data_IF_259556910115
#
_entry.id   IF_259556910115
#
_cell.length_a   1.000
_cell.length_b   1.000
_cell.length_c   1.000
_cell.angle_alpha   90.00
_cell.angle_beta   90.00
_cell.angle_gamma   90.00
#
_symmetry.space_group_name_H-M   'P 1'
#
loop_
_entity.id
_entity.type
_entity.pdbx_description
1 polymer ?
#
# COMPACT_ATOMS: atom_id res chain seq x y z
N UNK A 1 -4.94 -21.81 -5.15
CA UNK A 1 -6.02 -22.10 -6.42
C UNK A 1 -7.32 -21.86 -6.27
N UNK A 2 -8.31 -22.29 -5.70
CA UNK A 2 -9.51 -22.02 -5.05
C UNK A 2 -10.02 -20.63 -5.28
N UNK A 3 -9.88 -20.23 -4.32
CA UNK A 3 -10.48 -18.45 -4.00
C UNK A 3 -9.42 -17.11 -3.85
N UNK A 4 -8.03 -17.43 -4.43
CA UNK A 4 -7.14 -16.32 -4.12
C UNK A 4 -7.43 -15.85 -2.76
N UNK A 5 -7.42 -16.53 -1.91
CA UNK A 5 -7.63 -16.13 -0.73
C UNK A 5 -6.85 -15.31 0.33
N UNK A 6 -5.99 -16.45 0.69
CA UNK A 6 -4.72 -16.25 1.59
C UNK A 6 -3.16 -14.93 1.02
N UNK A 7 -3.08 -13.80 1.67
CA UNK A 7 -1.87 -13.30 1.77
C UNK A 7 -1.00 -14.71 2.05
N UNK A 8 0.63 -14.22 1.76
CA UNK A 8 1.60 -14.77 1.80
C UNK A 8 2.63 -13.91 2.48
N UNK A 9 2.50 -13.98 3.79
CA UNK A 9 3.39 -13.48 4.82
C UNK A 9 5.07 -13.85 4.13
N UNK A 10 6.02 -13.82 3.32
CA UNK A 10 7.45 -14.66 3.30
C UNK A 10 8.66 -13.87 3.97
N UNK A 11 8.59 -14.71 5.73
CA UNK A 11 9.42 -13.94 6.37
C UNK A 11 10.87 -14.72 6.12
N UNK A 12 10.97 -15.10 4.89
CA UNK A 12 12.45 -15.55 4.76
C UNK A 12 13.31 -14.50 4.31
N UNK A 13 13.02 -13.73 4.22
CA UNK A 13 14.23 -12.61 3.63
C UNK A 13 14.68 -11.75 4.68
N UNK A 14 16.02 -11.62 4.33
CA UNK A 14 16.68 -11.15 6.25
C UNK A 14 16.06 -9.59 6.47
N UNK A 15 15.61 -8.63 5.76
CA UNK A 15 14.95 -7.54 6.49
C UNK A 15 13.95 -7.94 6.77
N UNK A 16 13.31 -9.42 7.05
CA UNK A 16 12.29 -9.74 8.04
C UNK A 16 12.63 -10.16 8.89
N UNK A 17 13.92 -9.78 9.73
CA UNK A 17 14.28 -10.39 10.55
C UNK A 17 13.96 -11.64 11.72
N UNK A 18 12.94 -12.58 10.86
CA UNK A 18 12.49 -14.10 11.30
C UNK A 18 13.54 -14.73 12.11
N UNK A 19 12.84 -14.65 13.78
CA UNK A 19 13.42 -15.34 14.29
C UNK A 19 14.16 -14.16 15.54
N UNK A 20 14.04 -13.24 15.25
CA UNK A 20 14.28 -12.09 15.85
C UNK A 20 13.66 -10.99 16.52
N UNK A 21 12.42 -11.09 16.68
CA UNK A 21 11.12 -10.52 16.85
C UNK A 21 9.84 -11.10 16.35
N UNK A 22 9.14 -10.16 16.86
CA UNK A 22 7.73 -10.47 15.99
C UNK A 22 7.40 -9.15 14.99
N UNK A 23 7.15 -9.76 13.41
CA UNK A 23 6.56 -8.82 12.42
C UNK A 23 5.40 -9.31 12.14
N UNK A 24 4.08 -8.52 12.32
CA UNK A 24 2.54 -8.39 11.93
C UNK A 24 2.29 -7.84 10.63
N UNK A 25 1.76 -8.22 9.51
CA UNK A 25 1.27 -7.49 8.58
C UNK A 25 -0.45 -6.90 9.23
N UNK A 26 -0.65 -5.78 9.49
CA UNK A 26 -1.58 -5.67 9.87
C UNK A 26 -2.28 -4.65 8.62
N UNK A 27 -3.96 -4.66 8.75
CA UNK A 27 -4.64 -4.28 7.41
C UNK A 27 -4.31 -5.19 6.32
N UNK A 28 -4.75 -3.81 5.02
CA UNK A 28 -4.20 -4.05 4.11
C UNK A 28 -3.05 -4.57 3.57
N UNK A 29 -1.75 -3.79 3.87
CA UNK A 29 -0.14 -3.81 3.76
C UNK A 29 0.73 -3.26 4.71
N UNK A 30 0.54 -2.87 5.40
CA UNK A 30 1.24 -2.20 6.77
C UNK A 30 1.58 -3.19 7.15
N UNK A 31 3.33 -2.85 7.68
CA UNK A 31 3.61 -3.81 8.75
C UNK A 31 4.40 -3.27 9.88
N UNK A 32 4.27 -3.84 11.28
CA UNK A 32 4.87 -3.55 12.41
C UNK A 32 5.93 -4.31 12.67
N UNK A 33 6.72 -3.65 13.47
CA UNK A 33 7.97 -5.17 14.09
C UNK A 33 8.54 -4.74 15.39
N UNK A 34 8.53 -5.31 15.79
CA UNK A 34 9.35 -5.37 17.71
C UNK A 34 9.66 -6.35 17.70
N UNK A 35 11.11 -6.28 18.43
CA UNK A 35 12.33 -7.43 19.14
C UNK A 35 13.06 -7.09 20.04
N UNK A 36 13.31 -7.53 20.77
CA UNK A 36 14.21 -7.07 21.65
C UNK A 36 15.28 -6.59 22.29
N UNK A 37 15.87 -6.02 21.36
CA UNK A 37 16.55 -5.00 20.49
C UNK A 37 16.09 -3.58 20.77
N UNK A 38 14.90 -3.54 20.41
CA UNK A 38 14.10 -2.67 20.10
C UNK A 38 12.99 -2.40 21.11
N UNK A 39 12.82 -3.12 21.95
CA UNK A 39 11.52 -3.26 23.09
C UNK A 39 12.06 -3.52 24.38
N UNK A 40 12.48 -3.10 25.15
CA UNK A 40 12.81 -3.83 26.57
C UNK A 40 11.80 -4.73 27.25
N UNK A 41 10.71 -4.28 27.09
CA UNK A 41 9.76 -5.75 27.49
C UNK A 41 9.25 -6.44 26.58
N UNK A 42 10.09 -6.96 25.62
CA UNK A 42 9.80 -8.16 24.38
C UNK A 42 9.34 -8.98 25.08
N UNK A 43 10.03 -10.03 26.20
CA UNK A 43 9.73 -11.20 26.79
C UNK A 43 8.48 -11.14 27.49
N UNK A 44 8.04 -10.04 27.94
CA UNK A 44 7.07 -10.07 29.06
C UNK A 44 5.93 -9.73 28.17
N UNK A 45 5.80 -8.70 27.08
CA UNK A 45 4.57 -8.77 26.05
C UNK A 45 4.90 -10.27 24.94
N UNK A 46 5.85 -10.98 24.86
CA UNK A 46 5.88 -12.59 24.75
C UNK A 46 4.92 -13.35 25.12
N UNK A 47 5.06 -13.34 26.59
CA UNK A 47 4.93 -14.05 27.47
C UNK A 47 3.57 -14.01 27.98
N UNK A 48 2.70 -12.32 27.49
CA UNK A 48 1.88 -11.83 28.70
C UNK A 48 1.59 -11.58 29.74
N UNK A 49 3.56 -11.59 29.95
CA UNK A 49 3.86 -11.52 31.81
C UNK A 49 3.11 -10.23 32.38
N UNK A 50 2.73 -10.23 33.45
CA UNK A 50 1.89 -8.88 34.14
C UNK A 50 0.56 -7.82 33.45
N UNK A 51 0.12 -9.04 31.85
CA UNK A 51 -0.29 -8.54 31.32
C UNK A 51 0.14 -7.39 30.04
N UNK A 52 1.07 -7.60 30.04
CA UNK A 52 1.85 -7.00 28.85
C UNK A 52 1.55 -7.37 27.48
N UNK A 53 1.65 -6.96 26.77
CA UNK A 53 0.67 -7.48 25.07
C UNK A 53 1.78 -6.64 23.93
N UNK A 54 1.52 -6.92 22.63
CA UNK A 54 1.88 -6.26 21.60
C UNK A 54 0.61 -4.51 20.87
N UNK A 55 1.37 -4.00 21.37
CA UNK A 55 0.25 -2.55 21.21
C UNK A 55 0.76 -2.31 19.13
N UNK A 56 0.70 -3.24 18.38
CA UNK A 56 1.12 -2.69 17.04
C UNK A 56 0.07 -1.95 16.14
N UNK A 57 0.04 -0.58 15.83
CA UNK A 57 -0.60 -0.08 14.66
C UNK A 57 0.23 1.22 14.43
N UNK A 58 -0.89 2.00 13.23
CA UNK A 58 -0.52 3.61 13.21
C UNK A 58 -1.65 4.42 13.79
N UNK A 59 -1.10 5.90 14.26
CA UNK A 59 -1.83 6.61 14.41
C UNK A 59 -2.57 7.38 13.81
N UNK A 60 -1.66 7.79 12.42
CA UNK A 60 -2.01 8.32 11.12
C UNK A 60 -1.32 7.99 9.98
N UNK A 61 -1.88 8.09 8.89
CA UNK A 61 -1.33 8.35 7.54
C UNK A 61 -1.17 9.26 6.22
N UNK A 62 -0.59 9.68 6.04
CA UNK A 62 -0.35 10.97 4.96
C UNK A 62 0.11 10.60 4.05
N UNK A 63 0.04 10.46 2.75
CA UNK A 63 1.02 10.29 1.83
C UNK A 63 1.45 11.08 0.44
N UNK A 64 2.83 11.26 0.35
CA UNK A 64 3.58 11.65 -0.63
C UNK A 64 3.42 11.43 -2.15
N UNK A 65 2.34 12.81 -2.52
CA UNK A 65 2.04 12.32 -3.91
C UNK A 65 3.97 12.61 -4.64
N UNK A 66 3.98 11.47 -5.12
CA UNK A 66 5.77 11.36 -6.07
C UNK A 66 5.52 12.11 -7.56
N UNK A 67 4.46 11.76 -8.45
CA UNK A 67 4.55 12.71 -9.60
C UNK A 67 4.50 14.10 -9.38
N UNK A 68 3.82 14.41 -8.22
CA UNK A 68 3.88 16.07 -7.86
C UNK A 68 5.90 16.35 -7.91
N UNK A 69 6.25 15.89 -7.15
CA UNK A 69 7.74 16.02 -6.41
C UNK A 69 8.61 15.83 -7.84
N UNK A 70 8.53 15.11 -9.18
CA UNK A 70 8.42 14.70 -10.57
C UNK A 70 8.42 16.05 -11.61
N UNK A 71 6.78 16.52 -11.15
CA UNK A 71 6.37 17.64 -11.68
C UNK A 71 7.10 19.03 -11.74
N UNK A 72 7.18 18.77 -10.55
CA UNK A 72 8.26 20.41 -9.55
C UNK A 72 10.14 20.16 -10.14
N UNK A 73 10.23 19.36 -9.81
CA UNK A 73 11.49 18.95 -10.42
C UNK A 73 11.99 19.04 -11.80
N UNK A 74 11.23 18.89 -12.39
CA UNK A 74 11.06 19.26 -14.35
C UNK A 74 12.43 18.39 -14.83
N UNK A 75 12.73 17.03 -14.17
CA UNK A 75 13.97 16.60 -15.14
C UNK A 75 15.20 16.54 -14.37
N UNK A 76 15.18 17.53 -13.46
CA UNK A 76 16.68 17.82 -12.61
C UNK A 76 16.43 16.94 -11.46
N UNK A 77 17.44 15.82 -11.58
CA UNK A 77 17.59 15.01 -10.22
C UNK A 77 18.15 15.71 -9.03
N UNK A 78 18.73 16.98 -8.90
CA UNK A 78 19.13 17.82 -8.02
C UNK A 78 18.70 18.12 -7.33
N UNK A 79 17.16 18.82 -7.08
CA UNK A 79 16.30 19.17 -6.47
C UNK A 79 14.86 18.26 -5.85
N UNK A 80 15.13 16.85 -6.34
CA UNK A 80 14.43 15.95 -6.08
C UNK A 80 14.24 15.88 -4.49
N UNK A 81 15.36 15.70 -3.67
CA UNK A 81 16.00 15.72 -2.50
C UNK A 81 15.04 16.35 -1.55
N UNK A 82 15.53 17.72 -2.14
CA UNK A 82 14.78 19.54 -1.31
C UNK A 82 13.53 19.42 -1.44
N UNK A 83 13.03 18.87 -2.42
CA UNK A 83 11.45 18.91 -2.77
C UNK A 83 10.67 17.57 -2.05
N UNK A 84 11.24 16.15 -1.82
CA UNK A 84 11.14 15.30 -0.66
C UNK A 84 10.91 15.95 0.60
N UNK A 85 12.18 16.70 0.86
CA UNK A 85 12.32 17.14 2.42
C UNK A 85 11.40 17.88 2.78
N UNK A 86 10.77 19.09 1.65
CA UNK A 86 10.10 19.62 2.19
C UNK A 86 8.74 19.11 2.41
N UNK A 87 8.10 18.72 1.43
CA UNK A 87 7.21 18.12 1.55
C UNK A 87 6.95 17.22 2.79
N UNK A 88 7.48 15.93 3.37
CA UNK A 88 8.08 15.53 4.18
C UNK A 88 7.97 16.25 5.77
N UNK A 89 8.37 17.58 5.81
CA UNK A 89 8.76 18.21 6.83
C UNK A 89 7.16 18.74 7.08
N UNK A 90 6.52 19.14 5.97
CA UNK A 90 5.14 19.57 6.45
C UNK A 90 4.07 18.42 6.52
N UNK A 91 4.90 17.23 6.05
CA UNK A 91 3.60 15.83 6.88
C UNK A 91 3.57 16.02 8.47
N UNK A 92 5.18 15.63 8.74
CA UNK A 92 5.88 15.45 10.18
C UNK A 92 4.94 16.91 10.87
N UNK A 93 4.78 18.03 10.19
CA UNK A 93 3.85 19.28 11.46
C UNK A 93 2.69 18.67 10.93
N UNK A 94 2.13 17.79 10.09
CA UNK A 94 0.75 17.66 10.63
C UNK A 94 0.82 16.42 11.90
N UNK A 95 1.41 15.34 11.79
CA UNK A 95 1.43 14.53 12.85
C UNK A 95 1.48 15.19 14.21
N UNK A 96 2.40 16.33 13.85
CA UNK A 96 2.63 17.29 15.46
C UNK A 96 1.42 17.82 16.20
N UNK A 97 0.66 18.15 15.41
CA UNK A 97 -0.78 18.50 15.37
C UNK A 97 -1.35 17.59 15.58
N UNK A 98 -1.57 16.30 14.89
CA UNK A 98 -2.45 15.35 15.07
C UNK A 98 -1.70 14.57 16.78
N UNK A 99 -0.56 14.66 16.86
CA UNK A 99 0.14 14.27 18.44
C UNK A 99 -0.55 14.77 19.60
N UNK A 100 -0.93 16.32 19.28
CA UNK A 100 -1.40 17.41 20.26
C UNK A 100 -2.75 17.21 20.53
N UNK A 101 -3.68 17.21 19.44
CA UNK A 101 -4.86 16.99 19.66
C UNK A 101 -4.97 15.23 20.31
N UNK A 102 -4.33 14.45 20.08
CA UNK A 102 -4.74 12.95 20.36
C UNK A 102 -4.39 12.79 21.73
N UNK A 103 -3.26 13.72 22.26
CA UNK A 103 -3.39 13.97 23.90
C UNK A 103 -4.33 14.79 24.57
N UNK A 104 -4.30 15.63 24.06
CA UNK A 104 -5.62 16.52 24.12
C UNK A 104 -6.91 15.81 24.52
N UNK A 105 -7.12 15.21 23.28
CA UNK A 105 -8.45 14.02 23.98
C UNK A 105 -8.50 13.26 24.30
N UNK A 106 -7.11 12.34 24.77
CA UNK A 106 -6.82 11.33 25.99
C UNK A 106 -6.79 11.91 27.42
N UNK A 107 -6.61 13.54 27.72
CA UNK A 107 -6.26 13.95 29.10
C UNK A 107 -8.22 14.65 29.50
N UNK A 108 -8.67 15.01 28.45
CA UNK A 108 -10.03 15.70 28.70
C UNK A 108 -11.58 14.86 28.71
N UNK A 109 -11.35 14.03 27.52
CA UNK A 109 -12.61 13.50 27.30
C UNK A 109 -12.49 12.05 27.27
N UNK A 110 -11.00 11.31 27.37
CA UNK A 110 -10.96 9.46 27.52
C UNK A 110 -11.38 9.14 26.19
N UNK A 111 -10.69 8.20 25.62
CA UNK A 111 -11.01 7.20 24.65
C UNK A 111 -10.87 6.11 25.55
N UNK A 112 -12.29 5.21 25.68
CA UNK A 112 -12.68 4.50 26.66
C UNK A 112 -12.23 3.35 26.45
N UNK A 113 -11.76 2.74 25.56
CA UNK A 113 -11.52 1.59 24.55
C UNK A 113 -9.86 1.36 25.19
N UNK A 114 -9.52 2.83 24.67
CA UNK A 114 -7.85 3.22 24.54
C UNK A 114 -6.96 2.77 25.28
N UNK A 115 -7.86 3.79 26.87
CA UNK A 115 -7.46 3.51 28.02
C UNK A 115 -8.37 2.83 28.96
N UNK A 116 -8.45 1.43 28.52
CA UNK A 116 -9.38 0.66 29.63
C UNK A 116 -8.35 -0.13 30.17
N UNK A 117 -8.07 -0.55 31.37
CA UNK A 117 -7.07 -1.08 32.02
C UNK A 117 -7.89 -1.96 32.33
N UNK A 118 -7.89 -3.53 32.15
CA UNK A 118 -8.08 -4.57 32.59
C UNK A 118 -7.90 -4.95 34.32
N UNK A 119 -8.70 -5.71 34.82
CA UNK A 119 -7.93 -6.31 36.36
C UNK A 119 -7.38 -7.66 36.28
N UNK A 120 -5.94 -7.68 36.45
CA UNK A 120 -5.18 -9.14 36.58
C UNK A 120 -6.77 -10.19 37.79
N UNK A 121 -7.00 -11.58 37.39
CA UNK A 121 -8.27 -11.96 38.24
C UNK A 121 -7.57 -12.78 39.15
N UNK A 122 -6.29 -12.92 39.47
CA UNK A 122 -5.28 -13.17 40.62
C UNK A 122 -5.26 -12.35 41.30
N UNK A 123 -4.58 -11.27 40.89
CA UNK A 123 -4.15 -10.08 42.08
C UNK A 123 -5.10 -9.28 42.02
N UNK A 124 -6.33 -8.81 41.34
CA UNK A 124 -7.05 -7.84 41.51
C UNK A 124 -6.28 -6.20 40.95
N UNK A 125 -5.00 -6.11 40.93
CA UNK A 125 -4.33 -4.62 40.04
C UNK A 125 -4.71 -5.11 38.42
N UNK A 126 -4.61 -3.42 38.76
CA UNK A 126 -4.59 -2.92 37.39
C UNK A 126 -3.88 -2.99 36.29
N UNK A 127 -3.80 -3.77 35.07
CA UNK A 127 -2.91 -4.40 34.18
C UNK A 127 -2.97 -3.23 33.18
N UNK A 128 -1.82 -2.93 32.60
CA UNK A 128 -1.57 -2.06 31.11
C UNK A 128 -2.84 -1.72 30.61
N UNK A 129 -2.72 -0.63 29.95
CA UNK A 129 -4.01 -0.15 28.69
C UNK A 129 -4.20 -1.53 27.54
N UNK A 130 -5.17 -1.65 27.36
CA UNK A 130 -5.25 -2.48 25.92
C UNK A 130 -4.87 -1.65 25.14
N UNK A 131 -4.30 -0.22 24.80
CA UNK A 131 -3.46 -0.12 23.87
C UNK A 131 -2.24 1.06 24.26
N UNK A 132 -1.25 0.38 24.31
CA UNK A 132 -0.33 1.64 23.99
C UNK A 132 -0.15 1.93 23.19
N UNK A 133 -0.76 4.00 23.30
CA UNK A 133 -0.74 4.62 22.43
C UNK A 133 0.74 5.29 22.01
N UNK A 134 1.48 5.10 23.11
CA UNK A 134 3.52 5.42 22.97
C UNK A 134 3.90 4.44 21.63
N UNK A 135 3.20 3.36 21.88
CA UNK A 135 4.19 2.52 20.85
C UNK A 135 3.18 2.40 19.55
N UNK A 136 2.56 3.21 19.03
CA UNK A 136 1.86 3.44 18.30
C UNK A 136 2.58 4.56 16.86
N UNK A 137 2.78 4.43 15.63
CA UNK A 137 3.69 4.96 14.72
C UNK A 137 3.24 5.93 14.00
N UNK A 138 3.42 6.66 13.29
CA UNK A 138 2.98 7.70 12.55
C UNK A 138 3.40 7.12 10.98
N UNK A 139 2.81 6.92 9.72
CA UNK A 139 3.06 6.65 8.48
C UNK A 139 3.31 7.72 7.53
N UNK A 140 4.26 7.83 6.73
CA UNK A 140 4.50 8.57 5.51
C UNK A 140 4.55 7.82 4.28
N UNK A 141 3.31 7.88 3.59
CA UNK A 141 3.31 6.98 2.78
C UNK A 141 3.90 7.04 1.39
N UNK A 142 3.53 6.34 0.56
CA UNK A 142 3.93 6.81 -0.76
C UNK A 142 3.29 6.29 -2.01
N UNK A 143 2.88 7.24 -3.05
CA UNK A 143 2.03 6.63 -4.24
C UNK A 143 2.64 7.61 -5.76
N UNK A 144 2.51 6.70 -6.62
CA UNK A 144 2.57 7.45 -8.02
C UNK A 144 4.06 6.82 -8.46
N UNK A 145 4.83 6.01 -8.03
CA UNK A 145 6.51 5.67 -8.26
C UNK A 145 6.77 5.99 -10.06
N UNK A 146 5.83 4.60 -9.98
CA UNK A 146 5.73 4.49 -12.08
C UNK A 146 5.85 6.13 -13.13
N UNK A 147 4.54 6.87 -12.12
CA UNK A 147 4.24 8.12 -12.59
C UNK A 147 5.58 9.13 -12.90
N UNK A 148 6.17 9.40 -11.59
CA UNK A 148 7.24 9.91 -10.89
C UNK A 148 8.52 9.70 -12.08
N UNK A 149 8.87 8.17 -12.23
CA UNK A 149 9.90 7.60 -12.60
C UNK A 149 9.55 7.73 -14.51
N UNK A 150 8.17 7.83 -15.15
CA UNK A 150 8.05 8.02 -16.32
C UNK A 150 8.18 9.45 -16.41
N UNK A 151 7.57 10.66 -15.78
CA UNK A 151 7.50 11.67 -16.13
C UNK A 151 8.93 12.22 -15.97
N UNK A 152 9.74 11.96 -14.94
CA UNK A 152 11.25 12.30 -15.06
C UNK A 152 12.36 11.23 -15.85
N UNK A 153 11.99 10.74 -15.95
CA UNK A 153 13.54 9.88 -17.23
C UNK A 153 12.65 9.64 -18.58
N UNK A 154 11.93 9.80 -18.89
CA UNK A 154 10.64 9.55 -20.08
C UNK A 154 10.13 8.20 -20.18
N UNK A 155 10.61 7.08 -19.45
CA UNK A 155 10.35 5.52 -18.77
C UNK A 155 9.68 5.06 -17.82
N UNK A 156 8.56 4.35 -17.81
CA UNK A 156 8.16 3.36 -16.69
C UNK A 156 8.42 2.14 -16.60
N UNK A 157 8.47 1.99 -15.44
CA UNK A 157 9.34 0.96 -14.55
C UNK A 157 9.86 -0.14 -15.55
N UNK A 158 9.02 -0.92 -16.41
CA UNK A 158 8.61 -1.77 -16.74
C UNK A 158 9.87 -1.81 -18.36
N UNK A 159 9.85 -0.40 -18.97
CA UNK A 159 10.59 -0.03 -19.73
C UNK A 159 11.63 0.77 -19.94
N UNK A 160 12.48 0.65 -18.60
CA UNK A 160 14.04 0.85 -18.67
C UNK A 160 14.78 0.98 -17.42
N UNK A 161 15.75 0.35 -17.51
CA UNK A 161 16.65 0.15 -15.89
C UNK A 161 17.28 1.52 -15.41
N UNK A 162 16.74 2.38 -15.99
CA UNK A 162 17.46 3.54 -15.91
C UNK A 162 16.08 4.31 -14.91
N UNK A 163 14.63 4.08 -15.00
CA UNK A 163 13.86 4.36 -14.37
C UNK A 163 13.71 3.68 -13.03
N UNK A 164 14.09 2.57 -12.80
CA UNK A 164 14.04 1.57 -11.73
C UNK A 164 14.93 2.48 -10.89
N UNK A 165 16.51 2.75 -11.47
CA UNK A 165 17.55 3.43 -10.82
C UNK A 165 17.33 4.33 -10.20
N UNK A 166 16.56 5.77 -10.91
CA UNK A 166 15.79 6.60 -10.40
C UNK A 166 14.86 6.49 -9.67
N UNK A 167 13.87 5.52 -9.25
CA UNK A 167 12.88 5.19 -8.54
C UNK A 167 13.82 4.90 -6.92
N UNK A 168 14.48 3.68 -7.23
CA UNK A 168 15.13 3.58 -6.08
C UNK A 168 15.89 4.24 -5.84
N UNK A 169 16.74 4.91 -6.10
CA UNK A 169 17.59 6.21 -5.58
C UNK A 169 16.89 7.39 -4.60
N UNK A 170 15.47 7.41 -5.25
CA UNK A 170 14.75 8.71 -4.56
C UNK A 170 13.86 8.24 -3.48
N UNK A 171 13.52 6.44 -3.95
CA UNK A 171 13.30 5.77 -2.49
C UNK A 171 13.88 6.20 -0.92
N UNK A 172 15.14 5.78 -1.20
CA UNK A 172 16.04 5.50 -0.40
C UNK A 172 16.27 6.70 0.01
N UNK A 173 16.72 8.19 -0.56
CA UNK A 173 16.93 9.62 -0.30
C UNK A 173 15.49 9.68 0.94
N UNK A 174 14.30 9.23 0.64
CA UNK A 174 13.22 9.59 1.41
C UNK A 174 13.53 8.95 2.32
N UNK A 175 13.51 7.71 2.71
CA UNK A 175 14.05 6.80 4.15
C UNK A 175 15.53 7.71 4.67
N UNK A 176 16.18 8.02 3.93
CA UNK A 176 17.17 8.95 5.01
C UNK A 176 16.51 9.91 5.18
N UNK A 177 15.59 11.22 4.65
CA UNK A 177 15.39 12.14 5.04
C UNK A 177 13.82 11.70 6.39
N UNK A 178 13.03 10.62 6.64
CA UNK A 178 12.26 10.32 7.30
C UNK A 178 12.99 9.54 7.93
N UNK A 179 14.07 9.12 8.36
CA UNK A 179 14.91 8.78 9.51
C UNK A 179 15.57 9.91 10.12
N UNK A 180 16.24 10.87 9.68
CA UNK A 180 16.48 12.40 9.75
C UNK A 180 15.23 13.01 10.90
N UNK A 181 14.16 13.08 9.76
CA UNK A 181 13.00 13.90 10.54
C UNK A 181 12.63 13.00 11.94
N UNK A 182 12.64 11.74 12.32
CA UNK A 182 12.40 10.80 13.33
C UNK A 182 13.61 11.06 14.42
N UNK A 183 14.34 11.24 14.09
CA UNK A 183 15.37 11.57 15.13
C UNK A 183 15.27 13.27 15.47
N UNK A 184 14.98 14.45 14.67
CA UNK A 184 15.08 15.57 14.87
C UNK A 184 13.95 16.09 15.75
N UNK A 185 12.63 14.75 15.67
CA UNK A 185 11.36 15.28 16.05
C UNK A 185 11.07 14.11 17.31
N UNK A 186 11.56 12.75 17.56
CA UNK A 186 11.45 12.12 18.48
C UNK A 186 10.12 11.23 18.31
N UNK A 187 9.61 11.42 17.10
CA UNK A 187 7.87 11.19 16.40
C UNK A 187 8.59 9.84 16.14
N UNK A 188 7.57 8.19 16.24
CA UNK A 188 8.25 7.41 15.51
C UNK A 188 7.54 7.27 14.22
N UNK A 189 8.01 7.59 13.31
CA UNK A 189 8.11 7.73 12.22
C UNK A 189 8.29 6.74 11.03
N UNK A 190 7.36 6.23 10.40
CA UNK A 190 7.52 4.67 9.47
C UNK A 190 7.18 5.50 8.39
N UNK A 191 7.99 4.67 6.95
CA UNK A 191 7.67 4.95 5.56
C UNK A 191 7.12 3.61 5.30
N UNK A 192 6.08 3.64 4.30
CA UNK A 192 5.42 2.74 3.91
C UNK A 192 4.61 2.57 2.60
N UNK A 193 4.41 1.76 1.61
CA UNK A 193 2.97 1.43 0.77
C UNK A 193 2.03 2.27 1.14
N UNK A 194 1.02 3.20 0.78
CA UNK A 194 -0.30 3.19 1.18
C UNK A 194 -0.81 2.95 0.17
N UNK A 195 -2.14 1.69 0.82
CA UNK A 195 -3.29 0.88 -0.21
C UNK A 195 -3.47 1.78 -0.93
N UNK A 196 -4.23 3.14 -0.58
CA UNK A 196 -4.45 3.97 -1.59
C UNK A 196 -5.67 3.87 -2.41
N UNK A 197 -6.63 3.17 -1.96
CA UNK A 197 -7.99 2.55 -2.96
C UNK A 197 -8.75 3.96 -3.03
N UNK A 198 -8.82 5.47 -2.14
CA UNK A 198 -8.88 6.50 -3.10
C UNK A 198 -8.18 7.18 -3.14
N UNK A 199 -6.87 7.41 -2.55
CA UNK A 199 -5.86 8.06 -3.20
C UNK A 199 -5.31 7.89 -4.21
N UNK A 200 -5.22 6.95 -4.86
CA UNK A 200 -4.57 6.99 -6.11
C UNK A 200 -5.20 7.66 -7.49
N UNK A 201 -6.84 7.54 -7.31
CA UNK A 201 -7.41 8.64 -8.25
C UNK A 201 -7.33 10.13 -7.65
N UNK A 202 -7.87 10.44 -6.46
CA UNK A 202 -7.90 11.62 -5.83
C UNK A 202 -6.51 12.33 -5.90
N UNK A 203 -5.51 11.91 -5.78
CA UNK A 203 -4.20 12.46 -5.86
C UNK A 203 -3.86 13.11 -7.44
N UNK A 204 -4.04 11.87 -8.74
CA UNK A 204 -4.37 11.89 -9.96
C UNK A 204 -5.22 13.20 -10.74
N UNK A 205 -6.59 13.53 -10.01
CA UNK A 205 -7.49 14.46 -10.13
C UNK A 205 -6.97 15.48 -9.70
N UNK A 206 -6.41 15.62 -8.54
CA UNK A 206 -6.19 16.98 -7.93
C UNK A 206 -5.01 17.51 -8.53
N UNK A 207 -3.48 16.76 -9.34
CA UNK A 207 -3.16 16.78 -10.78
C UNK A 207 -3.79 17.11 -11.61
N UNK A 208 -4.55 16.90 -12.28
CA UNK A 208 -5.41 17.43 -13.24
C UNK A 208 -5.76 18.52 -13.67
N UNK A 209 -6.65 19.11 -12.34
CA UNK A 209 -7.51 19.87 -12.18
C UNK A 209 -6.55 20.97 -12.20
N UNK A 210 -5.21 20.99 -11.29
CA UNK A 210 -4.79 22.33 -10.88
C UNK A 210 -3.20 22.72 -12.40
N UNK A 211 -4.03 23.73 -12.59
CA UNK A 211 -3.33 24.17 -13.77
C UNK A 211 -1.91 24.79 -13.99
N UNK A 212 -1.02 24.41 -12.87
CA UNK A 212 0.33 24.40 -12.79
C UNK A 212 0.76 23.53 -13.67
N UNK A 213 0.13 22.23 -13.22
CA UNK A 213 0.31 20.59 -13.06
C UNK A 213 -0.28 19.73 -14.07
N UNK A 214 -1.51 20.65 -14.93
CA UNK A 214 -2.34 19.98 -15.98
C UNK A 214 -1.36 18.90 -16.77
N UNK A 215 -1.05 19.79 -17.44
CA UNK A 215 -0.43 19.14 -18.94
C UNK A 215 0.54 18.08 -18.65
N UNK A 216 1.54 18.50 -17.79
CA UNK A 216 2.50 17.81 -16.68
C UNK A 216 1.83 15.99 -16.75
N UNK A 217 0.99 15.85 -15.32
CA UNK A 217 0.25 14.69 -15.34
C UNK A 217 -0.76 14.19 -16.45
N UNK A 218 -1.41 15.24 -17.32
CA UNK A 218 -2.01 14.46 -18.64
C UNK A 218 -0.51 13.32 -19.91
N UNK A 219 0.78 13.80 -19.03
CA UNK A 219 1.52 12.92 -19.65
C UNK A 219 1.83 11.66 -19.27
N UNK A 220 1.65 11.28 -18.41
CA UNK A 220 1.68 10.45 -17.32
C UNK A 220 0.50 9.38 -16.64
N UNK A 221 -0.65 10.35 -15.94
CA UNK A 221 -1.71 9.33 -15.15
C UNK A 221 -1.91 8.27 -16.42
N UNK A 222 -2.72 7.28 -15.60
CA UNK A 222 -3.37 6.05 -16.31
C UNK A 222 -4.50 6.51 -16.02
N UNK A 223 -5.50 5.27 -16.77
CA UNK A 223 -6.82 5.15 -17.16
C UNK A 223 -6.82 5.81 -18.58
N UNK A 224 -8.73 6.64 -18.36
CA UNK A 224 -9.14 7.58 -19.44
C UNK A 224 -8.89 8.88 -18.97
N UNK A 225 -7.85 9.20 -19.67
CA UNK A 225 -7.53 11.07 -19.64
C UNK A 225 -8.09 11.50 -20.39
N UNK A 226 -8.86 11.34 -21.37
CA UNK A 226 -9.55 11.65 -22.45
C UNK A 226 -11.16 12.17 -21.84
N UNK A 227 -11.75 11.21 -21.33
CA UNK A 227 -12.89 11.49 -20.52
C UNK A 227 -12.80 12.23 -19.18
N UNK A 228 -11.68 11.80 -18.74
CA UNK A 228 -11.47 12.93 -17.35
C UNK A 228 -11.16 14.00 -17.53
N UNK A 229 -10.72 14.57 -18.84
CA UNK A 229 -10.37 15.90 -19.35
C UNK A 229 -11.50 16.42 -19.86
N UNK A 230 -12.41 15.78 -20.32
CA UNK A 230 -13.72 16.45 -20.75
C UNK A 230 -14.43 16.70 -19.62
N UNK A 231 -14.40 15.88 -18.74
CA UNK A 231 -15.43 16.21 -17.53
C UNK A 231 -14.96 16.88 -16.62
N UNK A 232 -13.79 17.08 -16.74
CA UNK A 232 -12.99 18.80 -15.75
C UNK A 232 -13.53 19.18 -16.36
N UNK A 233 -13.47 19.76 -17.71
CA UNK A 233 -13.75 20.78 -18.79
C UNK A 233 -15.43 21.33 -18.39
N UNK A 234 -16.34 20.28 -18.27
CA UNK A 234 -17.62 20.28 -17.60
C UNK A 234 -17.95 20.89 -16.34
N UNK A 235 -17.05 20.76 -15.86
CA UNK A 235 -16.83 21.10 -14.17
C UNK A 235 -16.81 19.80 -13.23
N UNK A 236 -16.85 18.63 -13.15
CA UNK A 236 -16.61 17.65 -12.35
C UNK A 236 -14.82 17.32 -12.48
N UNK A 237 -14.81 17.40 -10.87
CA UNK A 237 -13.53 17.20 -10.10
C UNK A 237 -13.52 15.99 -8.99
N UNK A 238 -14.11 14.77 -8.91
CA UNK A 238 -14.81 14.17 -8.09
C UNK A 238 -14.55 12.46 -9.19
N UNK A 239 -14.43 11.38 -8.51
CA UNK A 239 -15.00 9.96 -9.16
C UNK A 239 -14.48 10.17 -10.44
N UNK A 240 -13.26 10.60 -11.33
CA UNK A 240 -13.16 10.12 -12.57
C UNK A 240 -12.02 9.13 -12.83
N UNK A 241 -12.22 8.46 -14.47
CA UNK A 241 -11.38 7.08 -14.84
C UNK A 241 -10.22 7.38 -15.12
N UNK A 242 -9.68 7.75 -14.11
CA UNK A 242 -7.82 7.88 -13.99
C UNK A 242 -7.38 7.66 -12.63
N UNK A 243 -5.71 7.09 -12.60
CA UNK A 243 -5.31 6.64 -11.05
C UNK A 243 -3.76 7.07 -11.48
N UNK A 244 -3.25 7.22 -10.37
CA UNK A 244 -1.97 6.66 -10.54
C UNK A 244 -1.39 5.42 -9.94
N UNK A 245 -0.46 4.83 -9.75
CA UNK A 245 -0.29 3.60 -9.77
C UNK A 245 0.61 3.35 -8.19
N UNK A 246 -0.31 2.21 -7.71
CA UNK A 246 0.09 1.92 -6.16
C UNK A 246 1.24 2.05 -5.86
N UNK A 247 1.83 2.84 -4.66
CA UNK A 247 3.12 2.80 -4.49
C UNK A 247 4.06 3.20 -5.30
N UNK A 248 4.65 2.04 -5.41
CA UNK A 248 5.97 1.64 -5.99
C UNK A 248 5.95 0.51 -7.35
N UNK A 249 4.53 0.29 -7.37
CA UNK A 249 4.38 -1.01 -8.25
C UNK A 249 4.49 -0.25 -9.94
N UNK A 250 5.41 -0.73 -10.51
CA UNK A 250 5.25 -1.47 -12.03
C UNK A 250 3.48 -1.14 -12.45
N UNK A 251 3.25 -0.16 -13.67
CA UNK A 251 1.79 0.08 -14.36
C UNK A 251 1.47 -1.27 -14.43
N UNK A 252 0.00 -1.27 -13.56
CA UNK A 252 -0.74 -2.39 -13.68
C UNK A 252 -1.23 -3.21 -15.21
N UNK A 253 -1.12 -2.46 -15.89
CA UNK A 253 -1.48 -3.41 -17.26
C UNK A 253 -0.42 -3.41 -17.98
N UNK A 254 1.13 -3.21 -17.56
CA UNK A 254 2.47 -3.66 -17.59
C UNK A 254 2.50 -5.04 -18.51
N UNK A 255 2.55 -5.48 -20.03
CA UNK A 255 2.29 -6.59 -20.27
C UNK A 255 4.27 -7.31 -20.60
N UNK A 256 4.29 -7.56 -19.30
CA UNK A 256 5.94 -8.38 -18.85
C UNK A 256 5.51 -9.66 -18.25
N UNK A 257 6.30 -10.54 -18.24
CA UNK A 257 7.16 -11.63 -17.16
C UNK A 257 6.70 -11.43 -15.91
N UNK A 258 6.11 -12.41 -15.25
CA UNK A 258 6.07 -12.27 -13.95
C UNK A 258 7.30 -12.50 -13.33
N UNK A 259 8.42 -12.68 -13.58
CA UNK A 259 9.94 -12.64 -13.08
C UNK A 259 10.53 -11.47 -13.62
N UNK A 260 10.19 -11.12 -14.51
CA UNK A 260 10.68 -9.48 -14.88
C UNK A 260 9.74 -8.39 -13.97
N UNK A 261 8.59 -8.47 -13.52
CA UNK A 261 8.12 -7.71 -12.35
C UNK A 261 8.62 -8.10 -10.96
N UNK A 262 8.55 -9.54 -10.16
CA UNK A 262 9.71 -9.64 -9.27
C UNK A 262 10.56 -9.26 -9.27
N UNK A 263 11.72 -8.93 -10.09
CA UNK A 263 12.80 -8.57 -10.46
C UNK A 263 12.56 -6.93 -10.02
N UNK A 264 11.97 -6.19 -10.47
CA UNK A 264 11.59 -4.82 -10.77
C UNK A 264 11.13 -4.58 -9.11
N UNK A 265 10.08 -5.12 -8.84
CA UNK A 265 9.13 -4.66 -7.62
C UNK A 265 10.13 -5.16 -5.78
N UNK A 266 10.95 -6.10 -6.48
CA UNK A 266 11.33 -6.76 -5.04
C UNK A 266 12.53 -5.91 -4.63
N UNK A 267 12.91 -4.91 -4.92
CA UNK A 267 13.96 -3.62 -5.11
C UNK A 267 13.26 -2.88 -3.86
N UNK A 268 12.02 -2.34 -3.44
CA UNK A 268 11.55 -1.44 -3.29
C UNK A 268 11.22 -2.37 -1.18
N UNK A 269 10.80 -3.57 -1.53
CA UNK A 269 10.21 -4.35 0.06
C UNK A 269 11.48 -4.14 1.21
N UNK A 270 12.78 -4.09 0.81
CA UNK A 270 13.57 -3.77 1.87
C UNK A 270 13.45 -2.12 2.32
N UNK A 271 13.40 -1.24 1.17
CA UNK A 271 13.40 -0.31 1.61
C UNK A 271 12.35 0.26 2.05
N UNK A 272 11.27 0.12 2.00
CA UNK A 272 9.20 0.30 2.80
C UNK A 272 9.28 -0.98 3.68
N UNK A 273 10.66 -1.67 4.07
CA UNK A 273 9.77 -2.97 4.91
C UNK A 273 9.92 -2.35 6.50
N UNK A 274 9.99 -1.37 6.81
CA UNK A 274 9.34 -0.69 7.91
C UNK A 274 8.56 -0.60 8.46
N UNK A 275 7.08 -0.18 7.27
CA UNK A 275 6.13 0.58 7.43
C UNK A 275 5.14 -0.67 6.41
N UNK A 276 5.81 -1.50 5.84
CA UNK A 276 5.06 -2.39 4.73
C UNK A 276 5.03 -2.13 3.28
N UNK A 277 5.07 -3.22 2.62
CA UNK A 277 5.03 -3.27 1.19
C UNK A 277 3.57 -4.40 0.55
N UNK A 278 3.42 -4.52 -0.50
CA UNK A 278 2.49 -5.65 -1.05
C UNK A 278 2.65 -5.82 -2.52
N UNK A 279 3.23 -7.00 -2.86
CA UNK A 279 2.84 -7.76 -4.40
C UNK A 279 1.89 -8.43 -4.89
N UNK A 280 1.25 -7.94 -5.90
CA UNK A 280 0.28 -8.51 -6.43
C UNK A 280 0.46 -9.30 -7.64
N UNK A 281 0.12 -10.67 -7.76
CA UNK A 281 -0.01 -11.07 -8.83
C UNK A 281 -1.61 -11.82 -9.54
N UNK A 282 -1.83 -10.72 -10.22
CA UNK A 282 -3.45 -11.16 -10.81
C UNK A 282 -3.34 -12.38 -11.82
N UNK A 283 -4.11 -13.08 -11.39
CA UNK A 283 -4.21 -14.51 -12.09
C UNK A 283 -5.28 -14.68 -13.36
N UNK A 284 -5.16 -14.81 -14.49
CA UNK A 284 -5.73 -15.09 -15.73
C UNK A 284 -6.43 -16.49 -15.98
N UNK A 285 -5.95 -17.33 -14.76
CA UNK A 285 -6.75 -18.88 -15.13
C UNK A 285 -8.08 -18.53 -14.24
N UNK A 286 -8.91 -19.58 -14.42
CA UNK A 286 -10.05 -19.82 -14.05
C UNK A 286 -9.50 -21.07 -13.01
N UNK A 287 -9.26 -22.04 -13.54
CA UNK A 287 -8.27 -23.11 -12.36
C UNK A 287 -6.79 -23.04 -11.99
N UNK A 288 -6.25 -22.05 -11.64
CA UNK A 288 -4.74 -22.24 -11.37
C UNK A 288 -4.28 -23.85 -10.69
N UNK A 289 -3.19 -24.29 -11.16
CA UNK A 289 -3.06 -25.73 -10.68
C UNK A 289 -1.84 -25.58 -9.11
N UNK A 290 -2.86 -26.15 -7.63
CA UNK A 290 -2.14 -25.92 -6.57
C UNK A 290 -0.62 -26.16 -6.33
N UNK A 291 -0.30 -27.12 -7.46
CA UNK A 291 1.68 -27.63 -7.13
C UNK A 291 2.09 -26.45 -8.24
N UNK A 292 1.77 -25.88 -9.22
CA UNK A 292 2.49 -24.65 -10.19
C UNK A 292 2.52 -23.41 -9.08
N UNK A 293 1.40 -23.03 -7.95
CA UNK A 293 1.48 -22.41 -7.37
C UNK A 293 2.61 -22.31 -6.08
N UNK A 294 2.29 -23.48 -5.64
CA UNK A 294 3.08 -23.75 -4.82
C UNK A 294 4.75 -23.42 -5.30
N UNK A 295 4.91 -24.37 -6.32
CA UNK A 295 6.34 -23.80 -6.87
C UNK A 295 6.67 -22.39 -7.26
N UNK A 296 5.56 -21.99 -7.67
CA UNK A 296 6.15 -20.08 -7.76
C UNK A 296 5.85 -19.71 -6.48
N UNK A 297 5.52 -19.82 -4.98
CA UNK A 297 5.41 -19.66 -3.97
C UNK A 297 6.83 -19.54 -3.20
N UNK A 298 7.48 -21.03 -3.42
CA UNK A 298 9.07 -21.15 -3.12
C UNK A 298 9.61 -20.08 -3.90
N UNK A 299 9.26 -20.10 -4.90
CA UNK A 299 10.67 -19.57 -5.81
C UNK A 299 10.20 -18.04 -5.42
N UNK A 300 9.28 -17.42 -4.89
CA UNK A 300 9.14 -16.33 -5.06
C UNK A 300 10.07 -15.67 -3.37
N UNK A 301 9.35 -17.01 -2.77
CA UNK A 301 9.95 -16.69 -0.98
C UNK A 301 11.60 -16.76 -1.02
N UNK A 302 11.92 -17.71 -1.49
CA UNK A 302 13.58 -17.99 -1.61
C UNK A 302 14.45 -17.39 -1.94
N UNK A 303 13.98 -17.00 -3.75
CA UNK A 303 14.63 -16.52 -4.57
C UNK A 303 14.58 -14.96 -4.79
N UNK A 304 13.42 -14.48 -4.28
CA UNK A 304 13.65 -12.71 -3.98
C UNK A 304 13.48 -11.88 -2.84
N UNK A 305 13.24 -10.84 -2.02
CA UNK A 305 13.69 -9.86 -0.90
C UNK A 305 12.07 -9.64 -1.14
N UNK A 306 10.45 -10.22 -1.77
CA UNK A 306 9.07 -9.96 -1.69
C UNK A 306 8.69 -10.68 -0.19
N UNK A 307 8.39 -9.97 0.54
CA UNK A 307 8.41 -10.21 1.61
C UNK A 307 6.57 -10.46 2.36
N UNK A 308 5.61 -10.04 1.24
CA UNK A 308 4.49 -10.05 1.32
C UNK A 308 3.45 -9.76 0.00
N UNK A 309 2.90 -10.66 -0.15
CA UNK A 309 1.63 -11.23 -1.77
C UNK A 309 0.97 -12.14 -1.54
N UNK A 310 0.30 -11.62 -2.76
CA UNK A 310 -1.21 -12.64 -2.63
C UNK A 310 -1.50 -12.93 -4.23
N UNK A 311 -1.92 -14.35 -4.49
CA UNK A 311 -2.08 -14.51 -5.62
C UNK A 311 -4.02 -14.10 -5.96
N UNK A 312 -4.06 -13.34 -6.70
CA UNK A 312 -5.65 -12.73 -6.95
C UNK A 312 -6.47 -13.23 -8.17
N UNK A 313 -7.34 -14.01 -7.82
CA UNK A 313 -8.33 -14.43 -8.76
C UNK A 313 -10.09 -13.35 -8.71
N UNK A 314 -10.03 -13.07 -9.73
CA UNK A 314 -11.19 -12.56 -10.21
C UNK A 314 -12.34 -13.10 -10.24
N UNK A 315 -13.35 -12.85 -9.37
CA UNK A 315 -14.72 -13.51 -9.08
C UNK A 315 -16.39 -12.81 -9.95
N UNK A 316 -16.71 -13.36 -10.70
CA UNK A 316 -18.13 -13.49 -10.88
C UNK A 316 -19.38 -14.21 -10.26
N UNK A 317 -20.17 -13.17 -9.52
CA UNK A 317 -20.98 -13.72 -8.55
C UNK A 317 -22.87 -13.58 -9.20
N UNK A 318 -23.35 -15.04 -9.50
CA UNK A 318 -24.46 -14.73 -9.98
C UNK A 318 -25.64 -14.34 -9.07
N UNK A 319 -26.48 -12.87 -9.63
CA UNK A 319 -27.66 -12.84 -8.67
C UNK A 319 -28.70 -13.83 -8.34
N UNK A 320 -28.94 -14.20 -9.68
CA UNK A 320 -30.08 -15.29 -10.00
C UNK A 320 -30.02 -16.44 -9.54
N UNK A 321 -28.89 -17.18 -9.98
CA UNK A 321 -28.45 -18.59 -9.12
C UNK A 321 -27.45 -18.78 -8.09
N UNK A 322 -27.10 -17.47 -7.80
CA UNK A 322 -26.09 -17.13 -6.23
C UNK A 322 -24.52 -17.87 -6.34
N UNK A 323 -24.20 -18.91 -7.48
CA UNK A 323 -23.06 -19.34 -8.54
C UNK A 323 -22.07 -18.01 -8.29
N UNK A 324 -20.86 -18.89 -7.61
CA UNK A 324 -19.79 -18.27 -7.92
C UNK A 324 -18.89 -18.85 -8.91
N UNK A 325 -18.29 -17.81 -9.90
CA UNK A 325 -17.76 -18.76 -11.35
C UNK A 325 -16.24 -17.75 -11.19
N UNK A 326 -15.20 -18.02 -11.67
CA UNK A 326 -14.22 -17.33 -11.78
C UNK A 326 -13.66 -16.31 -12.99
N UNK A 327 -13.16 -15.68 -12.70
CA UNK A 327 -12.92 -14.37 -14.07
C UNK A 327 -13.85 -13.47 -13.90
N UNK A 328 -13.89 -12.40 -15.12
CA UNK A 328 -15.07 -11.63 -15.36
C UNK A 328 -15.84 -12.06 -16.14
N UNK A 329 -16.98 -12.49 -16.15
CA UNK A 329 -17.70 -12.78 -17.30
C UNK A 329 -18.87 -12.23 -17.28
N UNK A 330 -19.66 -11.57 -18.78
CA UNK A 330 -20.52 -11.09 -19.06
C UNK A 330 -21.85 -11.56 -18.51
N UNK A 331 -21.66 -12.87 -18.34
CA UNK A 331 -23.09 -13.30 -17.96
C UNK A 331 -22.93 -14.79 -17.32
N UNK A 332 -23.46 -15.23 -16.06
CA UNK A 332 -23.22 -16.63 -15.69
C UNK A 332 -23.15 -17.65 -16.42
N UNK A 333 -21.86 -18.41 -15.85
CA UNK A 333 -21.49 -19.32 -17.19
C UNK A 333 -22.41 -20.59 -16.65
N UNK A 334 -23.09 -20.55 -15.90
CA UNK A 334 -24.07 -22.03 -15.28
C UNK A 334 -25.30 -21.81 -15.64
N UNK A 335 -25.63 -20.44 -15.85
CA UNK A 335 -27.71 -20.08 -16.00
C UNK A 335 -27.78 -19.27 -17.22
N UNK A 336 -26.72 -18.76 -17.41
CA UNK A 336 -27.07 -17.92 -18.82
C UNK A 336 -27.57 -16.43 -18.29
N UNK A 337 -27.72 -16.46 -17.19
CA UNK A 337 -28.30 -14.63 -16.50
C UNK A 337 -27.09 -13.22 -16.60
N UNK A 338 -27.31 -12.38 -17.28
CA UNK A 338 -26.86 -11.07 -17.08
C UNK A 338 -26.60 -10.60 -15.68
N UNK A 339 -27.80 -11.08 -14.90
CA UNK A 339 -27.39 -10.24 -13.47
C UNK A 339 -26.35 -10.72 -12.60
N UNK A 340 -25.10 -10.39 -12.72
CA UNK A 340 -23.89 -10.63 -12.36
C UNK A 340 -23.32 -9.52 -11.40
N UNK A 341 -22.36 -9.83 -10.68
CA UNK A 341 -21.80 -8.79 -9.87
C UNK A 341 -20.10 -9.40 -9.98
N UNK A 342 -19.25 -8.46 -9.83
CA UNK A 342 -18.33 -8.99 -9.48
C UNK A 342 -17.10 -8.58 -8.26
N UNK A 343 -16.38 -9.72 -7.72
CA UNK A 343 -15.34 -9.67 -6.93
C UNK A 343 -13.88 -9.79 -6.98
N UNK A 344 -12.87 -8.61 -6.88
CA UNK A 344 -11.96 -8.90 -6.73
C UNK A 344 -11.32 -8.54 -5.82
N UNK A 345 -10.13 -8.36 -5.55
CA UNK A 345 -9.42 -7.27 -4.96
C UNK A 345 -8.76 -5.75 -4.93
N UNK A 346 -9.06 -5.12 -4.44
CA UNK A 346 -9.27 -4.08 -4.51
C UNK A 346 -7.63 -3.18 -4.53
N UNK A 347 -6.67 -3.29 -3.25
CA UNK A 347 -5.67 -3.05 -2.73
C UNK A 347 -5.26 -3.86 -2.14
N UNK A 348 -5.67 -4.09 -0.47
CA UNK A 348 -5.57 -5.24 -0.09
C UNK A 348 -6.30 -6.12 -0.20
N UNK A 349 -7.80 -6.18 0.04
CA UNK A 349 -8.59 -7.23 0.62
C UNK A 349 -9.65 -7.67 -0.63
N UNK A 350 -10.75 -8.58 -0.20
CA UNK A 350 -11.35 -8.76 -1.35
C UNK A 350 -13.21 -7.93 -1.28
N UNK A 351 -13.58 -7.74 -2.73
CA UNK A 351 -14.96 -6.52 -2.15
C UNK A 351 -15.60 -6.41 -3.37
N UNK A 352 -17.04 -6.16 -3.63
CA UNK A 352 -17.70 -5.58 -4.41
C UNK A 352 -17.47 -4.72 -5.23
N UNK A 353 -16.84 -4.94 -6.27
CA UNK A 353 -16.28 -3.96 -7.75
C UNK A 353 -17.91 -2.86 -7.77
N UNK A 354 -19.05 -3.76 -7.61
CA UNK A 354 -19.60 -2.20 -7.91
C UNK A 354 -20.12 -0.90 -6.55
N UNK A 355 -18.89 -1.40 -5.80
CA UNK A 355 -19.15 0.18 -4.50
C UNK A 355 -17.62 0.42 -5.29
N UNK A 356 -16.80 0.33 -5.98
CA UNK A 356 -15.16 0.67 -6.44
C UNK A 356 -15.20 2.28 -7.25
N UNK A 357 -14.73 2.90 -6.24
CA UNK A 357 -14.28 4.19 -7.55
C UNK A 357 -14.20 4.36 -8.88
N UNK A 358 -14.42 5.27 -9.68
CA UNK A 358 -14.17 4.99 -11.41
C UNK A 358 -12.72 4.67 -11.35
N UNK A 359 -11.92 5.51 -10.86
CA UNK A 359 -10.20 5.09 -11.05
C UNK A 359 -9.92 3.40 -10.63
N UNK A 360 -10.36 3.47 -9.41
CA UNK A 360 -10.34 1.58 -9.25
C UNK A 360 -11.15 0.95 -10.43
N UNK A 361 -11.96 1.04 -10.75
CA UNK A 361 -12.66 0.42 -12.12
C UNK A 361 -11.86 0.30 -13.54
N UNK A 362 -11.55 1.44 -13.66
CA UNK A 362 -10.35 1.47 -15.09
C UNK A 362 -9.38 0.87 -14.63
N UNK A 363 -8.72 1.06 -12.93
CA UNK A 363 -7.69 0.09 -13.18
C UNK A 363 -7.89 -1.43 -13.38
N UNK A 364 -9.29 -1.87 -12.90
CA UNK A 364 -9.51 -3.13 -12.84
C UNK A 364 -9.35 -3.94 -13.98
N UNK A 365 -10.02 -2.75 -15.44
CA UNK A 365 -9.99 -3.38 -16.48
C UNK A 365 -8.39 -3.06 -17.46
N UNK A 366 -7.79 -2.44 -16.54
CA UNK A 366 -6.43 -2.14 -17.20
C UNK A 366 -5.44 -3.41 -16.93
N UNK A 367 -5.34 -3.94 -15.63
CA UNK A 367 -4.94 -4.99 -15.05
C UNK A 367 -4.89 -6.01 -16.01
N UNK A 368 -3.26 -6.22 -15.94
CA UNK A 368 -2.35 -6.88 -17.07
C UNK A 368 -2.84 -9.00 -15.98
N UNK A 369 -3.54 -9.80 -16.55
CA UNK A 369 -3.74 -10.54 -15.78
C UNK A 369 -2.57 -12.10 -16.07
N UNK A 370 -2.00 -12.32 -15.47
CA UNK A 370 -0.60 -13.46 -16.37
C UNK A 370 -1.61 -15.01 -15.66
N UNK A 371 -1.03 -15.89 -16.80
CA UNK A 371 -1.49 -17.41 -16.94
C UNK A 371 -0.14 -17.81 -16.53
N UNK A 372 -0.31 -18.85 -15.32
CA UNK A 372 1.18 -19.52 -14.66
C UNK A 372 1.52 -20.57 -15.47
#
# INVERSE_FOLDING_TARGET
AKFGGSYIDNMVPPYRMYGRGVSCYQCCAYTFTSGPESDPKFYDKLYLEGGEHFSLGGKQVVTVNLPRIAYRANGNDALVPELLREVVSKIVKVFEVKEKWLRKQLENYGIPFAQYRPRDPVTGEKLPPLVDMDSLVYTIGVLGGNEMAQYHTGYQLHESKEAVRFLVKTILQLREIVKELREETGLPLVLARTPAESAAQRLAIADLVNRKFREKAKSVVKGDVETAAASIAAGERRNLPVYYSNGTHVYVGARIPLARKIEIEQKFFPILGEGGNMFHIWLGEAHPDPEALWGLTKKIALGSQIGYFAYTKDFTICKSCHRVSPLLNESCPHCGSKAVTYWSRITGYYSNVEGWNSGKLRELRDRYRISL
#
